data_IF_924288495021
#
_entry.id   IF_924288495021
#
_cell.length_a   1.000
_cell.length_b   1.000
_cell.length_c   1.000
_cell.angle_alpha   90.00
_cell.angle_beta   90.00
_cell.angle_gamma   90.00
#
_symmetry.space_group_name_H-M   'P 1'
#
loop_
_entity.id
_entity.type
_entity.pdbx_description
1 polymer ?
#
# COMPACT_ATOMS: atom_id res chain seq x y z
N UNK A 1 8.60 34.13 40.39
CA UNK A 1 7.98 33.40 39.44
C UNK A 1 9.01 33.32 38.15
N UNK A 2 8.99 31.63 37.99
CA UNK A 2 10.54 31.12 37.19
C UNK A 2 10.09 31.06 35.53
N UNK A 3 10.72 31.62 35.31
CA UNK A 3 10.66 31.81 33.58
C UNK A 3 11.50 30.29 33.52
N UNK A 4 10.37 28.93 33.45
CA UNK A 4 10.66 28.07 32.84
C UNK A 4 10.74 27.20 31.58
N UNK A 5 12.15 27.40 30.63
CA UNK A 5 12.33 25.97 29.63
C UNK A 5 11.41 26.94 28.41
N UNK A 6 11.83 27.64 27.46
CA UNK A 6 12.10 28.01 26.15
C UNK A 6 12.73 26.47 26.00
N UNK A 7 12.57 25.37 25.74
CA UNK A 7 13.22 24.13 25.39
C UNK A 7 13.31 24.80 23.39
N UNK A 8 14.33 24.50 23.69
CA UNK A 8 14.69 24.94 22.03
C UNK A 8 14.81 23.68 21.43
N UNK A 9 13.77 23.71 20.76
CA UNK A 9 13.29 22.06 20.24
C UNK A 9 13.63 22.81 18.33
N UNK A 10 15.17 22.50 18.59
CA UNK A 10 15.76 22.76 17.45
C UNK A 10 14.78 21.86 16.55
N UNK A 11 14.44 22.93 15.44
CA UNK A 11 13.16 21.86 14.12
C UNK A 11 14.39 21.04 13.32
N UNK A 12 14.12 19.99 13.36
CA UNK A 12 15.03 18.87 12.31
C UNK A 12 15.55 19.13 11.09
N UNK A 13 16.58 18.94 10.81
CA UNK A 13 16.86 19.38 9.09
C UNK A 13 16.05 19.12 8.15
N UNK A 14 14.72 19.58 7.45
CA UNK A 14 13.69 19.08 7.10
C UNK A 14 14.33 18.47 5.38
N UNK A 15 15.52 19.40 4.54
CA UNK A 15 16.11 18.83 3.66
C UNK A 15 16.87 17.35 4.09
N UNK A 16 17.45 16.90 4.88
CA UNK A 16 17.81 15.68 5.18
C UNK A 16 16.73 15.06 5.16
N UNK A 17 15.97 14.84 6.10
CA UNK A 17 14.63 14.19 6.36
C UNK A 17 13.96 13.86 5.21
N UNK A 18 13.95 14.41 4.09
CA UNK A 18 13.26 14.52 3.04
C UNK A 18 13.60 13.54 1.97
N UNK A 19 15.46 14.15 1.74
CA UNK A 19 16.47 12.95 1.25
C UNK A 19 16.35 11.86 1.65
N UNK A 20 16.55 11.31 2.52
CA UNK A 20 16.39 10.12 3.56
C UNK A 20 15.25 9.58 2.78
N UNK A 21 14.15 10.18 3.12
CA UNK A 21 12.62 9.61 2.28
C UNK A 21 12.72 9.49 0.76
N UNK A 22 13.56 10.11 -0.02
CA UNK A 22 13.87 9.89 -1.49
C UNK A 22 12.23 11.26 -1.66
N UNK A 23 12.17 12.12 -1.46
CA UNK A 23 11.33 12.65 -1.89
C UNK A 23 11.82 13.10 -3.32
N UNK A 24 11.04 13.54 -4.35
CA UNK A 24 11.17 14.27 -5.35
C UNK A 24 10.36 14.63 -5.85
N UNK A 25 10.26 16.13 -6.01
CA UNK A 25 8.79 17.03 -6.33
C UNK A 25 8.41 16.89 -7.62
N UNK A 26 9.12 16.43 -8.70
CA UNK A 26 9.09 15.78 -9.60
C UNK A 26 7.86 14.74 -9.88
N UNK A 27 8.13 14.01 -9.25
CA UNK A 27 7.34 12.62 -9.34
C UNK A 27 6.24 12.50 -7.99
N UNK A 28 6.09 12.96 -7.43
CA UNK A 28 5.29 13.21 -5.95
C UNK A 28 4.06 14.11 -6.51
N UNK A 29 2.82 14.06 -5.74
CA UNK A 29 1.79 14.47 -5.89
C UNK A 29 2.05 16.06 -4.65
N UNK A 30 2.85 15.65 -3.88
CA UNK A 30 3.02 16.64 -2.88
C UNK A 30 3.95 17.65 -3.37
N UNK A 31 3.85 19.06 -3.22
CA UNK A 31 4.82 19.83 -3.47
C UNK A 31 5.72 19.67 -2.23
N UNK A 32 7.01 20.62 -2.66
CA UNK A 32 8.35 20.67 -1.45
C UNK A 32 7.21 21.12 -0.23
N UNK A 33 6.62 22.21 -0.22
CA UNK A 33 6.16 22.49 0.73
C UNK A 33 5.16 21.21 1.75
N UNK A 34 4.43 21.08 1.10
CA UNK A 34 3.62 19.92 1.90
C UNK A 34 4.55 18.94 2.40
N UNK A 35 5.60 18.17 1.70
CA UNK A 35 6.39 17.00 1.90
C UNK A 35 6.85 17.60 3.32
N UNK A 36 7.55 18.92 3.39
CA UNK A 36 8.38 19.39 4.44
C UNK A 36 7.21 19.51 5.65
N UNK A 37 6.08 20.33 5.49
CA UNK A 37 4.79 20.47 6.65
C UNK A 37 4.67 18.52 7.53
N UNK A 38 5.04 18.11 6.41
CA UNK A 38 4.34 16.02 6.82
C UNK A 38 5.53 15.88 7.67
N UNK A 39 7.00 15.67 6.67
CA UNK A 39 8.08 15.27 7.49
C UNK A 39 8.18 16.13 9.20
N UNK A 40 7.92 17.13 9.27
CA UNK A 40 8.15 18.11 10.47
C UNK A 40 7.11 17.14 11.73
N UNK A 41 5.65 17.09 10.91
CA UNK A 41 4.52 16.58 11.71
C UNK A 41 4.76 15.21 12.29
N UNK A 42 5.13 14.49 11.25
CA UNK A 42 5.66 13.01 11.74
C UNK A 42 6.70 12.75 12.43
N UNK A 43 7.47 13.86 12.97
CA UNK A 43 8.80 13.99 13.80
C UNK A 43 8.07 14.96 15.07
N UNK A 44 6.98 15.24 15.50
CA UNK A 44 6.14 15.77 16.08
C UNK A 44 6.20 17.09 16.59
N UNK A 45 6.65 18.53 15.38
CA UNK A 45 7.08 19.42 15.73
C UNK A 45 5.68 20.22 15.72
N UNK A 46 5.57 20.62 16.42
CA UNK A 46 3.87 21.64 16.67
C UNK A 46 4.23 23.18 15.66
N UNK A 47 2.50 22.87 14.84
CA UNK A 47 2.06 23.87 13.74
C UNK A 47 2.67 24.99 14.03
N UNK A 48 3.12 25.75 15.11
CA UNK A 48 3.45 27.31 15.40
C UNK A 48 5.07 26.96 15.07
N UNK A 49 5.39 26.23 16.22
CA UNK A 49 7.02 26.02 15.72
C UNK A 49 7.46 26.01 13.94
N UNK A 50 6.32 24.93 13.30
CA UNK A 50 6.48 25.15 11.70
C UNK A 50 6.38 26.27 11.38
N UNK A 51 5.58 27.15 11.72
CA UNK A 51 5.30 28.10 11.18
C UNK A 51 6.57 29.55 11.08
N UNK A 52 6.91 29.36 12.70
CA UNK A 52 8.03 30.15 12.44
C UNK A 52 9.21 29.96 11.70
N UNK A 53 9.56 28.33 11.56
CA UNK A 53 10.30 28.52 10.69
C UNK A 53 10.43 28.24 9.45
N UNK A 54 9.21 28.46 9.00
CA UNK A 54 8.72 28.48 7.64
C UNK A 54 8.31 29.98 7.26
N UNK A 55 8.24 31.08 8.29
CA UNK A 55 8.31 32.49 7.96
C UNK A 55 6.91 32.72 7.55
N UNK A 56 5.82 31.95 8.25
CA UNK A 56 4.32 31.99 7.65
C UNK A 56 3.21 31.89 8.83
N UNK A 57 2.01 31.94 8.60
CA UNK A 57 1.15 31.97 9.94
C UNK A 57 0.76 30.32 10.28
N UNK A 58 0.46 29.75 11.27
CA UNK A 58 -0.30 28.87 11.69
C UNK A 58 -1.36 28.48 11.23
N UNK A 59 -2.20 29.24 10.78
CA UNK A 59 -3.34 28.72 9.81
C UNK A 59 -3.03 28.42 8.54
N UNK A 60 -1.86 28.88 8.39
CA UNK A 60 -1.10 28.58 6.76
C UNK A 60 -0.40 27.35 6.42
N UNK A 61 -0.02 26.94 7.89
CA UNK A 61 0.18 25.37 8.15
C UNK A 61 -0.64 24.29 8.43
N UNK A 62 -1.72 24.57 8.89
CA UNK A 62 -2.21 23.91 9.27
C UNK A 62 -3.18 23.80 8.09
N UNK A 63 -3.48 25.24 7.08
CA UNK A 63 -4.46 24.31 5.64
C UNK A 63 -3.24 23.18 5.00
N UNK A 64 -2.16 23.50 4.52
CA UNK A 64 -0.69 23.05 4.09
C UNK A 64 -1.27 21.68 4.89
N UNK A 65 -0.93 21.32 5.77
CA UNK A 65 -0.99 19.70 6.49
C UNK A 65 -2.30 19.03 6.00
N UNK A 66 -3.30 20.05 6.11
CA UNK A 66 -4.81 19.60 5.38
C UNK A 66 -4.88 18.91 4.08
N UNK A 67 -4.06 19.79 3.40
CA UNK A 67 -3.55 19.58 1.94
C UNK A 67 -2.66 18.23 1.45
N UNK A 68 -2.32 18.45 2.49
CA UNK A 68 -1.07 17.43 1.99
C UNK A 68 -1.81 15.93 2.34
N UNK A 69 -1.92 15.83 3.44
CA UNK A 69 -2.83 14.51 3.99
C UNK A 69 -4.00 14.08 3.28
N UNK A 70 -4.76 15.10 2.73
CA UNK A 70 -5.85 14.91 1.98
C UNK A 70 -5.17 14.44 0.46
N UNK A 71 -3.83 15.10 -0.03
CA UNK A 71 -3.41 14.32 -1.28
C UNK A 71 -2.82 12.91 -1.12
N UNK A 72 -2.35 12.62 0.03
CA UNK A 72 -1.98 11.45 0.46
C UNK A 72 -2.64 10.43 0.30
N UNK A 73 -3.91 10.57 0.96
CA UNK A 73 -4.85 9.97 0.98
C UNK A 73 -5.69 9.45 -0.53
N UNK A 74 -6.02 10.78 -1.36
CA UNK A 74 -6.15 10.50 -3.00
C UNK A 74 -5.05 9.32 -3.45
N UNK A 75 -4.13 9.66 -3.56
CA UNK A 75 -3.26 8.68 -4.17
C UNK A 75 -3.46 7.64 -3.59
N UNK A 76 -3.32 7.22 -2.42
CA UNK A 76 -3.69 6.10 -1.80
C UNK A 76 -4.87 5.19 -2.57
N UNK A 77 -5.95 5.71 -2.57
CA UNK A 77 -7.25 5.61 -3.57
C UNK A 77 -7.09 5.12 -4.59
N UNK A 78 -6.59 6.22 -5.45
CA UNK A 78 -6.16 5.73 -6.97
C UNK A 78 -5.14 4.57 -7.20
N UNK A 79 -4.44 4.02 -6.63
CA UNK A 79 -3.51 2.95 -6.29
C UNK A 79 -4.50 1.85 -6.20
N UNK A 80 -5.38 1.97 -4.66
CA UNK A 80 -6.17 0.89 -4.50
C UNK A 80 -7.61 0.92 -6.01
N UNK A 81 -7.70 1.61 -6.49
CA UNK A 81 -8.61 1.95 -7.80
C UNK A 81 -8.08 0.79 -8.75
N UNK A 82 -7.05 1.12 -8.94
CA UNK A 82 -5.76 0.86 -10.30
C UNK A 82 -5.88 -0.77 -10.26
N UNK A 83 -5.18 -1.19 -8.28
CA UNK A 83 -4.88 -2.57 -8.53
C UNK A 83 -6.28 -3.18 -8.84
N UNK A 84 -7.43 -2.59 -8.42
CA UNK A 84 -8.57 -3.47 -8.47
C UNK A 84 -9.38 -3.59 -10.03
N UNK A 85 -8.60 -3.04 -10.77
CA UNK A 85 -9.06 -3.10 -11.75
C UNK A 85 -8.40 -4.19 -12.81
N UNK A 86 -6.74 -3.86 -12.33
CA UNK A 86 -5.59 -5.03 -12.93
C UNK A 86 -4.81 -6.24 -12.57
N UNK A 87 -5.78 -6.54 -11.22
CA UNK A 87 -5.45 -7.20 -11.11
C UNK A 87 -4.22 -8.17 -11.42
N UNK A 88 -3.36 -7.62 -11.40
CA UNK A 88 -1.95 -8.09 -12.74
C UNK A 88 -1.73 -9.16 -12.53
N UNK A 89 -2.20 -10.52 -12.17
CA UNK A 89 -2.20 -11.71 -11.88
C UNK A 89 -3.35 -12.50 -11.92
N UNK A 90 -3.78 -12.61 -13.23
CA UNK A 90 -5.16 -13.74 -12.95
C UNK A 90 -4.41 -15.34 -12.87
N UNK A 91 -4.90 -16.16 -12.42
CA UNK A 91 -4.23 -17.58 -12.78
C UNK A 91 -5.44 -18.45 -12.60
N UNK A 92 -6.00 -19.15 -13.94
CA UNK A 92 -6.63 -19.73 -14.10
C UNK A 92 -6.50 -21.23 -13.56
N UNK A 93 -7.52 -21.90 -12.51
CA UNK A 93 -6.51 -22.98 -12.07
C UNK A 93 -8.17 -24.31 -12.31
N UNK A 94 -7.96 -24.69 -13.57
CA UNK A 94 -8.72 -26.07 -14.03
C UNK A 94 -9.67 -26.76 -13.18
N UNK A 95 -10.53 -27.27 -13.58
CA UNK A 95 -10.87 -28.91 -12.68
C UNK A 95 -10.22 -29.99 -13.30
N UNK A 96 -10.28 -30.48 -12.44
CA UNK A 96 -8.94 -31.72 -12.27
C UNK A 96 -7.75 -31.44 -11.86
N UNK A 97 -7.09 -30.27 -11.62
CA UNK A 97 -6.12 -29.72 -11.32
C UNK A 97 -6.09 -30.16 -9.94
N UNK A 98 -4.32 -30.34 -9.38
CA UNK A 98 -3.74 -30.67 -8.06
C UNK A 98 -3.53 -29.46 -7.30
N UNK A 99 -3.84 -29.00 -6.14
CA UNK A 99 -4.03 -28.06 -5.07
C UNK A 99 -2.29 -27.75 -4.97
N UNK A 100 -1.46 -29.14 -4.99
CA UNK A 100 -0.40 -28.77 -4.82
C UNK A 100 0.57 -28.06 -5.89
N UNK A 101 -0.30 -28.00 -7.18
CA UNK A 101 0.41 -27.21 -8.16
C UNK A 101 -0.05 -25.93 -8.54
N UNK A 102 -1.06 -25.54 -7.47
CA UNK A 102 -1.56 -23.72 -7.62
C UNK A 102 -0.44 -23.18 -6.99
N UNK A 103 0.34 -23.31 -6.05
CA UNK A 103 1.46 -22.63 -6.04
C UNK A 103 2.66 -21.98 -7.00
N UNK A 104 2.81 -23.17 -7.70
CA UNK A 104 3.59 -22.59 -8.77
C UNK A 104 3.11 -21.74 -9.65
N UNK A 105 1.72 -22.50 -10.20
CA UNK A 105 1.41 -21.37 -11.40
C UNK A 105 0.91 -20.15 -10.71
N UNK A 106 0.91 -19.66 -9.64
CA UNK A 106 0.86 -18.62 -9.22
C UNK A 106 2.31 -17.25 -8.76
N UNK A 107 3.32 -18.11 -8.73
CA UNK A 107 4.54 -17.94 -8.87
C UNK A 107 5.44 -17.69 -10.26
N UNK A 108 4.51 -18.50 -11.15
CA UNK A 108 5.16 -18.63 -12.43
C UNK A 108 4.24 -16.88 -13.21
N UNK A 109 3.07 -17.19 -12.90
CA UNK A 109 2.52 -15.93 -12.86
C UNK A 109 2.89 -14.92 -12.58
N UNK A 110 2.99 -14.74 -11.29
CA UNK A 110 3.30 -13.62 -10.65
C UNK A 110 4.96 -12.81 -11.48
N UNK A 111 6.02 -14.04 -11.41
CA UNK A 111 7.51 -13.21 -12.00
C UNK A 111 6.95 -13.05 -13.36
N UNK A 112 6.23 -13.35 -13.91
CA UNK A 112 6.06 -12.43 -15.85
C UNK A 112 5.50 -11.87 -15.14
N UNK A 113 4.70 -11.18 -14.46
CA UNK A 113 3.76 -10.19 -14.45
C UNK A 113 4.94 -8.78 -13.35
N UNK A 114 6.09 -9.85 -13.11
CA UNK A 114 7.14 -8.73 -12.05
C UNK A 114 6.27 -8.33 -10.48
N UNK A 115 5.63 -9.17 -10.65
CA UNK A 115 4.51 -8.73 -9.00
C UNK A 115 5.65 -10.26 -7.53
N UNK A 116 5.68 -9.23 -7.03
CA UNK A 116 6.01 -10.07 -5.51
C UNK A 116 5.09 -10.72 -4.88
N UNK A 117 4.84 -12.39 -5.28
CA UNK A 117 3.84 -12.81 -3.93
C UNK A 117 4.84 -12.81 -2.27
N UNK A 118 3.43 -12.16 -1.01
CA UNK A 118 4.00 -12.21 0.07
C UNK A 118 3.95 -13.69 0.65
N UNK A 119 3.28 -14.51 -0.03
CA UNK A 119 2.44 -15.73 0.64
C UNK A 119 3.41 -16.85 0.03
N UNK A 120 3.81 -17.97 1.20
CA UNK A 120 4.15 -18.77 1.49
C UNK A 120 3.36 -20.16 0.58
N UNK A 121 4.32 -20.97 0.08
CA UNK A 121 3.13 -22.38 -1.02
C UNK A 121 2.31 -23.01 0.11
N UNK A 122 2.73 -23.30 1.28
CA UNK A 122 1.52 -23.80 2.65
C UNK A 122 0.45 -22.64 2.70
N UNK A 123 0.85 -21.20 2.75
CA UNK A 123 -0.19 -19.90 2.70
C UNK A 123 -1.11 -19.69 1.50
N UNK A 124 -0.74 -19.99 0.34
CA UNK A 124 -1.01 -20.21 -0.90
C UNK A 124 -2.68 -21.38 -0.71
N UNK A 125 -1.90 -22.74 -0.82
CA UNK A 125 -3.24 -23.90 -0.40
C UNK A 125 -3.87 -23.66 0.46
N UNK A 126 -3.68 -22.85 1.53
CA UNK A 126 -4.41 -23.05 2.84
C UNK A 126 -5.66 -21.49 2.37
N UNK A 127 -5.26 -20.51 1.42
CA UNK A 127 -5.87 -19.34 1.47
C UNK A 127 -6.76 -20.30 0.38
N UNK A 128 -6.73 -21.08 -0.73
CA UNK A 128 -7.34 -21.37 -2.05
C UNK A 128 -8.34 -22.54 -1.46
N UNK A 129 -8.25 -23.76 -0.36
CA UNK A 129 -8.79 -24.43 -0.17
C UNK A 129 -9.87 -23.74 1.16
N UNK A 130 -9.61 -22.24 2.06
CA UNK A 130 -10.54 -22.03 2.62
C UNK A 130 -11.62 -21.07 1.93
N UNK A 131 -11.17 -20.74 0.77
CA UNK A 131 -12.08 -19.60 -0.28
C UNK A 131 -12.76 -20.84 -0.85
N UNK A 132 -12.09 -21.88 -1.59
CA UNK A 132 -13.18 -23.16 -2.52
C UNK A 132 -13.99 -23.92 -1.80
N UNK A 133 -13.61 -24.17 -0.26
CA UNK A 133 -14.82 -24.84 0.31
C UNK A 133 -14.76 -25.78 -0.47
N UNK A 134 -16.22 -26.47 -0.73
CA UNK A 134 -16.46 -28.20 -1.54
C UNK A 134 -16.15 -27.97 -2.71
N UNK A 135 -15.34 -26.86 -3.53
CA UNK A 135 -14.51 -27.09 -4.69
C UNK A 135 -13.28 -27.51 -4.44
N UNK A 136 -13.27 -27.97 -3.80
CA UNK A 136 -11.87 -28.89 -3.59
C UNK A 136 -11.93 -30.02 -2.70
N UNK A 137 -11.91 -31.03 -2.74
CA UNK A 137 -11.96 -32.62 -2.39
C UNK A 137 -10.67 -32.98 -2.37
N UNK A 138 -9.83 -32.62 -0.99
CA UNK A 138 -8.84 -33.35 -0.30
C UNK A 138 -7.81 -32.70 -1.46
N UNK A 139 -7.38 -32.88 -2.62
CA UNK A 139 -6.48 -32.33 -3.16
C UNK A 139 -6.85 -31.70 -4.61
N UNK A 140 -7.85 -32.28 -4.96
CA UNK A 140 -8.37 -32.28 -6.25
C UNK A 140 -9.18 -31.01 -6.24
N UNK A 141 -8.81 -29.90 -7.19
CA UNK A 141 -9.81 -28.58 -7.65
C UNK A 141 -11.21 -29.22 -8.38
N UNK A 142 -12.10 -29.10 -7.89
CA UNK A 142 -13.33 -29.96 -8.35
C UNK A 142 -14.11 -28.82 -9.41
N UNK A 143 -14.12 -27.52 -9.02
CA UNK A 143 -14.66 -26.46 -9.56
C UNK A 143 -13.93 -25.70 -10.34
N UNK A 144 -13.30 -24.47 -11.89
CA UNK A 144 -12.71 -24.13 -12.23
C UNK A 144 -12.30 -22.62 -10.79
N UNK A 145 -11.45 -22.22 -10.34
CA UNK A 145 -10.87 -21.21 -9.71
C UNK A 145 -10.31 -20.25 -10.06
N UNK A 146 -10.37 -18.84 -9.93
CA UNK A 146 -9.10 -18.16 -10.22
C UNK A 146 -8.81 -17.17 -9.10
N UNK A 147 -7.27 -17.36 -9.35
CA UNK A 147 -6.33 -17.15 -8.44
C UNK A 147 -5.68 -15.35 -8.79
N UNK A 148 -6.66 -14.69 -7.98
CA UNK A 148 -5.84 -13.03 -8.26
C UNK A 148 -4.57 -12.49 -7.43
N UNK A 149 -3.62 -11.96 -7.57
CA UNK A 149 -2.88 -11.50 -7.04
C UNK A 149 -2.66 -10.03 -7.25
N UNK A 150 -2.83 -8.78 -6.46
CA UNK A 150 -2.54 -7.51 -6.48
C UNK A 150 -0.94 -7.26 -6.53
N UNK A 151 -1.04 -5.74 -6.71
CA UNK A 151 0.35 -5.33 -7.31
C UNK A 151 0.70 -5.50 -5.82
N UNK A 152 0.79 -5.23 -4.59
CA UNK A 152 1.13 -5.63 -3.28
C UNK A 152 1.02 -6.95 -2.64
N UNK A 153 1.14 -7.69 -3.73
CA UNK A 153 1.19 -9.56 -3.45
C UNK A 153 0.02 -9.97 -2.20
N UNK A 154 -1.00 -9.68 -2.10
CA UNK A 154 -2.44 -10.03 -1.16
C UNK A 154 -3.14 -11.32 -2.48
N UNK A 155 -3.07 -12.30 -2.12
CA UNK A 155 -4.08 -13.13 -2.81
C UNK A 155 -5.35 -13.50 -2.50
N UNK A 156 -5.82 -13.43 -4.09
CA UNK A 156 -7.63 -13.13 -3.54
C UNK A 156 -8.31 -14.45 -4.86
N UNK A 157 -8.99 -15.53 -3.78
CA UNK A 157 -9.37 -17.13 -5.12
C UNK A 157 -10.80 -16.66 -4.98
N UNK A 158 -11.59 -16.58 -6.35
CA UNK A 158 -12.85 -16.77 -6.60
C UNK A 158 -13.34 -18.00 -7.23
N UNK A 159 -14.07 -18.32 -7.19
CA UNK A 159 -15.23 -19.52 -7.86
C UNK A 159 -15.20 -19.04 -9.42
N UNK A 160 -15.23 -20.00 -10.79
CA UNK A 160 -16.56 -19.47 -11.41
C UNK A 160 -17.63 -19.22 -11.18
N UNK A 161 -18.15 -18.29 -11.23
CA UNK A 161 -19.61 -18.07 -10.71
C UNK A 161 -20.47 -18.70 -12.07
N UNK A 162 -21.08 -19.56 -12.02
CA UNK A 162 -21.44 -20.07 -13.39
C UNK A 162 -22.79 -18.66 -14.15
N UNK A 163 -22.19 -18.58 -14.69
CA UNK A 163 -22.91 -17.57 -15.70
C UNK A 163 -24.42 -17.02 -15.54
N UNK A 164 -24.83 -15.82 -14.76
CA UNK A 164 -26.18 -15.31 -15.22
C UNK A 164 -26.45 -14.52 -15.82
#
# INVERSE_FOLDING_TARGET
>A
MSDAGRDDETVPDVDQLLDRAGFDPETSVLTRRQAEVLALRERGVRQSTIADFLGTSRANVSSIEASARANVEKARETVTFVDALTAPVRVEVPTGSDLYDVPKQVYDACDEAGVKVNQTAPDLMKIVSDAAGDAVEGREIKEQLFVGVTSDGRVRVRRHADGV
#
